data_IF_174650499175
#
_entry.id   IF_174650499175
#
_cell.length_a   1.000
_cell.length_b   1.000
_cell.length_c   1.000
_cell.angle_alpha   90.00
_cell.angle_beta   90.00
_cell.angle_gamma   90.00
#
_symmetry.space_group_name_H-M   'P 1'
#
loop_
_entity.id
_entity.type
_entity.pdbx_description
1 polymer ?
#
# COMPACT_ATOMS: atom_id res chain seq x y z
N UNK A 1 -11.84 -12.14 2.52
CA UNK A 1 -11.75 -11.68 3.99
C UNK A 1 -12.57 -9.99 3.39
N UNK A 2 -13.83 -9.62 4.35
CA UNK A 2 -14.62 -8.49 3.70
C UNK A 2 -13.40 -7.69 4.49
N UNK A 3 -13.09 -7.14 5.22
CA UNK A 3 -12.35 -6.08 6.64
C UNK A 3 -11.63 -5.34 5.75
N UNK A 4 -10.92 -5.03 4.34
CA UNK A 4 -10.13 -4.68 3.93
C UNK A 4 -11.08 -4.06 2.46
N UNK A 5 -12.05 -4.37 2.33
CA UNK A 5 -12.88 -3.46 1.67
C UNK A 5 -13.01 -2.10 1.53
N UNK A 6 -13.34 -1.37 2.77
CA UNK A 6 -13.12 0.41 2.88
C UNK A 6 -11.42 0.79 1.80
N UNK A 7 -10.78 0.46 2.01
CA UNK A 7 -9.27 0.38 1.86
C UNK A 7 -10.03 0.95 -0.32
N UNK A 8 -10.38 0.07 -0.70
CA UNK A 8 -10.20 -0.38 -1.67
C UNK A 8 -11.33 0.44 -2.62
N UNK A 9 -12.51 0.35 -1.58
CA UNK A 9 -13.46 1.04 -2.85
C UNK A 9 -13.84 2.75 -2.14
N UNK A 10 -14.41 3.20 -3.00
CA UNK A 10 -14.77 2.93 -4.34
C UNK A 10 -13.42 2.93 -5.36
N UNK A 11 -14.02 2.26 -6.61
CA UNK A 11 -13.00 1.92 -7.69
C UNK A 11 -12.91 3.48 -8.47
N UNK A 12 -13.90 4.14 -8.71
CA UNK A 12 -13.86 5.44 -9.07
C UNK A 12 -14.44 6.53 -8.05
N UNK A 13 -13.56 7.81 -8.24
CA UNK A 13 -14.08 8.54 -7.11
C UNK A 13 -15.37 8.81 -7.60
N UNK A 14 -15.64 9.56 -6.25
CA UNK A 14 -17.44 10.04 -6.57
C UNK A 14 -17.06 11.15 -5.59
N UNK A 15 -17.88 12.15 -5.43
CA UNK A 15 -17.53 13.93 -5.02
C UNK A 15 -17.44 13.61 -3.52
N UNK A 16 -17.79 12.78 -2.68
CA UNK A 16 -17.49 12.45 -1.64
C UNK A 16 -16.84 11.24 -0.88
N UNK A 17 -16.47 10.67 -1.96
CA UNK A 17 -15.74 9.17 -1.16
C UNK A 17 -14.87 8.69 -2.37
N UNK A 18 -13.26 8.73 -2.15
CA UNK A 18 -12.16 8.68 -2.57
C UNK A 18 -11.13 6.95 -1.56
N UNK A 19 -10.84 6.50 -2.79
CA UNK A 19 -10.21 5.30 -2.43
C UNK A 19 -8.65 5.19 -1.37
N UNK A 20 -8.02 5.32 -0.88
CA UNK A 20 -7.06 5.68 -0.14
C UNK A 20 -5.94 5.47 -1.30
N UNK A 21 -5.74 5.19 -2.51
CA UNK A 21 -4.90 5.35 -3.11
C UNK A 21 -5.41 6.95 -4.18
N UNK A 22 -6.23 6.94 -4.47
CA UNK A 22 -7.07 8.24 -5.05
C UNK A 22 -6.55 9.44 -3.78
N UNK A 23 -6.27 9.32 -2.91
CA UNK A 23 -5.97 10.06 -1.39
C UNK A 23 -4.47 10.58 -1.89
N UNK A 24 -3.97 9.30 -1.77
CA UNK A 24 -2.42 9.29 -1.64
C UNK A 24 -2.03 9.88 -2.81
N UNK A 25 -2.84 9.48 -4.60
CA UNK A 25 -2.16 10.52 -5.53
C UNK A 25 -2.37 12.17 -5.47
N UNK A 26 -3.76 12.30 -5.27
CA UNK A 26 -3.51 13.67 -4.27
C UNK A 26 -3.09 14.61 -4.29
N UNK A 27 -2.39 13.64 -2.50
CA UNK A 27 -1.72 14.58 -1.80
C UNK A 27 -0.39 14.91 -2.26
N UNK A 28 0.10 14.16 -3.21
CA UNK A 28 1.25 14.02 -4.14
C UNK A 28 1.24 14.83 -4.97
N UNK A 29 0.16 14.81 -6.15
CA UNK A 29 0.11 15.46 -7.48
C UNK A 29 -0.42 16.95 -7.03
N UNK A 30 -1.86 17.07 -6.57
CA UNK A 30 -2.22 17.98 -6.17
C UNK A 30 -1.66 19.17 -5.07
N UNK A 31 -1.77 18.54 -4.08
CA UNK A 31 -1.30 19.04 -2.64
C UNK A 31 0.19 19.50 -3.01
N UNK A 32 0.83 18.87 -3.36
CA UNK A 32 2.50 18.73 -2.58
C UNK A 32 2.93 18.68 -1.68
N UNK A 33 2.07 17.71 -0.78
CA UNK A 33 2.18 17.87 0.67
C UNK A 33 2.60 16.34 1.23
N UNK A 34 3.07 15.52 0.66
CA UNK A 34 3.59 14.37 0.85
C UNK A 34 5.01 14.09 0.23
N UNK A 35 6.18 13.48 0.48
CA UNK A 35 6.81 12.42 0.01
C UNK A 35 6.71 11.48 -0.62
N UNK A 36 7.15 10.83 -1.73
CA UNK A 36 6.96 9.36 -1.92
C UNK A 36 8.90 9.45 -1.95
N UNK A 37 8.91 8.10 -1.85
CA UNK A 37 10.34 7.06 -1.53
C UNK A 37 10.30 5.94 -2.93
N UNK A 38 11.13 5.93 -3.44
CA UNK A 38 11.92 5.32 -4.25
C UNK A 38 11.93 3.90 -3.85
N UNK A 39 11.45 2.55 -3.93
CA UNK A 39 11.59 1.41 -3.00
C UNK A 39 12.56 0.35 -3.74
N UNK A 40 13.66 1.24 -4.69
CA UNK A 40 14.62 0.69 -5.38
C UNK A 40 13.97 -0.55 -6.77
N UNK A 41 15.53 -0.88 -7.30
CA UNK A 41 15.08 -1.65 -8.30
C UNK A 41 14.38 -2.72 -8.21
N UNK A 42 14.67 -3.22 -7.28
CA UNK A 42 13.92 -4.82 -6.60
C UNK A 42 12.78 -5.00 -6.23
N UNK A 43 12.50 -3.59 -5.77
CA UNK A 43 10.83 -3.32 -4.61
C UNK A 43 11.52 -3.58 -3.37
N UNK A 44 12.22 -3.87 -2.72
CA UNK A 44 12.91 -4.58 -1.27
C UNK A 44 13.40 -3.12 -0.27
N UNK A 45 13.57 -2.13 -1.03
CA UNK A 45 14.10 -0.97 -0.11
C UNK A 45 13.14 -0.01 0.55
N UNK A 46 13.29 -0.06 1.57
CA UNK A 46 12.15 0.00 3.35
C UNK A 46 12.78 1.41 3.82
N UNK A 47 14.00 1.65 3.47
CA UNK A 47 14.81 2.72 4.21
C UNK A 47 14.55 4.18 3.64
N UNK A 48 13.63 4.50 2.70
CA UNK A 48 13.57 5.73 2.61
C UNK A 48 14.59 6.62 2.28
N UNK A 49 15.41 5.93 1.34
CA UNK A 49 16.74 7.03 1.37
C UNK A 49 16.55 8.07 0.28
N UNK A 50 15.58 7.39 -1.02
CA UNK A 50 15.73 8.81 -1.91
C UNK A 50 14.33 8.72 -2.08
N UNK A 51 14.11 10.65 -1.97
CA UNK A 51 12.76 11.17 -2.21
C UNK A 51 12.63 11.40 -3.88
N UNK A 52 11.24 11.12 -4.25
CA UNK A 52 11.25 11.41 -5.29
C UNK A 52 10.35 12.59 -5.54
N UNK A 53 10.75 12.99 -6.93
CA UNK A 53 9.56 14.25 -7.29
C UNK A 53 8.49 14.36 -7.78
N UNK A 54 7.44 14.95 -7.48
CA UNK A 54 5.80 14.58 -8.34
C UNK A 54 6.08 14.17 -9.59
N UNK A 55 6.64 14.76 -10.22
CA UNK A 55 6.63 14.65 -11.88
C UNK A 55 7.56 13.12 -12.04
N UNK A 56 8.15 12.57 -11.35
CA UNK A 56 8.48 11.33 -11.09
C UNK A 56 7.79 10.20 -10.63
N UNK A 57 7.05 10.46 -9.77
CA UNK A 57 5.98 9.87 -9.78
C UNK A 57 4.72 9.58 -10.53
N UNK A 58 4.33 11.25 -11.09
CA UNK A 58 3.87 11.01 -12.14
C UNK A 58 4.06 9.81 -13.40
N UNK A 59 5.40 9.73 -13.83
CA UNK A 59 6.02 9.25 -14.98
C UNK A 59 5.75 7.88 -13.99
N UNK A 60 6.11 7.29 -13.17
CA UNK A 60 5.72 5.80 -12.18
C UNK A 60 4.50 5.71 -12.86
N UNK A 61 3.33 6.43 -12.46
CA UNK A 61 2.32 6.31 -12.61
C UNK A 61 1.74 6.10 -13.92
N UNK A 62 2.17 6.66 -15.06
CA UNK A 62 1.97 6.59 -17.00
C UNK A 62 2.56 5.37 -17.44
N UNK A 63 2.20 4.30 -17.57
CA UNK A 63 2.61 3.15 -18.04
C UNK A 63 2.34 3.20 -19.37
N UNK A 64 3.47 3.85 -20.13
CA UNK A 64 3.06 3.78 -21.71
C UNK A 64 2.78 2.26 -22.54
N UNK A 65 1.74 2.09 -23.04
CA UNK A 65 1.86 0.91 -23.51
C UNK A 65 1.77 1.12 -24.94
N UNK A 66 1.90 0.56 -26.18
CA UNK A 66 2.32 0.35 -27.20
C UNK A 66 0.89 -0.44 -27.79
N UNK A 67 0.29 0.33 -28.53
CA UNK A 67 -1.19 -0.93 -29.29
C UNK A 67 -0.50 -0.24 -30.87
N UNK A 68 -0.66 -1.66 -31.74
CA UNK A 68 -0.68 -0.98 -33.21
C UNK A 68 -2.28 -0.99 -33.22
N UNK A 69 -2.46 0.52 -33.79
CA UNK A 69 -3.18 1.32 -34.59
C UNK A 69 -3.31 0.95 -36.45
N UNK A 70 -4.27 0.55 -36.78
CA UNK A 70 -4.23 0.85 -38.23
C UNK A 70 -4.46 2.52 -38.84
N UNK A 71 -3.87 2.53 -39.70
CA UNK A 71 -3.59 4.20 -40.07
C UNK A 71 -4.52 4.12 -41.24
N UNK A 72 -5.71 5.00 -41.06
CA UNK A 72 -6.98 5.12 -41.78
C UNK A 72 -6.69 5.70 -43.46
N UNK A 73 -5.06 6.36 -43.33
CA UNK A 73 -4.63 6.48 -44.86
C UNK A 73 -3.93 5.90 -45.47
N UNK A 74 -3.00 5.36 -44.24
CA UNK A 74 -2.16 4.14 -45.67
C UNK A 74 -2.47 3.06 -45.65
N UNK A 75 -3.35 2.14 -44.34
CA UNK A 75 -3.40 1.05 -44.19
C UNK A 75 -1.73 0.34 -43.25
N UNK A 76 -1.44 1.41 -42.97
CA UNK A 76 0.12 0.36 -42.58
C UNK A 76 -0.38 0.50 -40.53
N UNK A 77 0.29 -0.47 -40.25
CA UNK A 77 0.19 -0.79 -38.81
C UNK A 77 1.01 0.47 -38.37
N UNK A 78 0.42 1.53 -37.46
CA UNK A 78 1.13 2.91 -36.93
C UNK A 78 1.07 2.32 -35.33
N UNK A 79 2.44 2.80 -34.73
CA UNK A 79 2.45 2.02 -33.48
C UNK A 79 1.72 3.80 -32.80
N UNK A 80 0.68 3.30 -32.09
CA UNK A 80 -0.46 4.16 -31.28
C UNK A 80 0.41 3.85 -29.72
N UNK A 81 1.44 5.10 -29.04
CA UNK A 81 1.47 4.95 -27.90
C UNK A 81 0.31 5.55 -26.72
N UNK A 82 -0.98 4.53 -26.12
CA UNK A 82 -1.73 4.63 -25.47
C UNK A 82 -1.07 4.90 -23.56
N UNK A 83 -1.02 5.94 -23.25
CA UNK A 83 -0.54 6.08 -21.83
C UNK A 83 -2.04 5.70 -21.00
N UNK A 84 -1.51 4.62 -20.38
CA UNK A 84 -2.58 3.95 -19.04
C UNK A 84 -1.56 4.17 -18.36
N UNK A 85 -2.53 5.17 -17.62
CA UNK A 85 -2.33 6.39 -16.11
C UNK A 85 -3.10 4.80 -15.00
N UNK A 86 -2.23 4.10 -14.00
CA UNK A 86 -2.74 3.52 -12.84
C UNK A 86 -4.17 4.17 -12.10
N UNK A 87 -4.51 2.94 -12.08
CA UNK A 87 -6.39 3.48 -11.75
C UNK A 87 -5.86 2.76 -10.45
N UNK A 88 -6.88 3.45 -9.22
CA UNK A 88 -7.19 2.63 -7.89
C UNK A 88 -7.62 1.52 -8.13
N UNK A 89 -8.42 1.13 -9.30
CA UNK A 89 -8.36 -0.63 -9.67
C UNK A 89 -7.83 -1.20 -9.92
N UNK A 90 -6.57 -0.61 -9.86
CA UNK A 90 -4.83 -1.46 -10.55
C UNK A 90 -3.83 -1.92 -9.09
N UNK A 91 -4.60 -1.06 -7.75
CA UNK A 91 -4.04 -1.07 -6.84
C UNK A 91 -4.24 -2.19 -5.69
N UNK A 92 -4.12 -3.14 -5.64
CA UNK A 92 -4.79 -4.11 -4.60
C UNK A 92 -4.23 -4.46 -3.07
N UNK A 93 -3.24 -4.69 -3.40
CA UNK A 93 -1.66 -4.43 -1.77
C UNK A 93 -1.63 -2.98 -1.37
N UNK A 94 -1.24 -3.41 -0.20
CA UNK A 94 -0.51 -2.25 0.30
C UNK A 94 0.51 -2.95 1.55
N UNK A 95 1.60 -2.31 1.57
CA UNK A 95 2.46 -2.77 2.43
C UNK A 95 2.72 -1.88 3.77
N UNK A 96 2.66 -2.55 4.93
CA UNK A 96 2.39 -1.24 5.95
C UNK A 96 3.74 -1.80 6.99
N UNK A 97 4.64 -0.64 6.76
CA UNK A 97 5.92 -0.62 7.95
C UNK A 97 5.60 0.03 9.00
N UNK A 98 5.50 -1.40 10.34
CA UNK A 98 5.56 -0.78 11.80
C UNK A 98 6.50 -1.09 12.59
N UNK A 99 6.72 0.16 13.67
CA UNK A 99 7.74 -0.28 14.54
C UNK A 99 6.74 -0.90 15.96
N UNK A 100 7.04 -2.17 16.55
CA UNK A 100 6.67 -2.29 18.04
C UNK A 100 7.37 -1.84 18.78
N UNK A 101 7.11 -0.75 19.83
CA UNK A 101 7.58 -0.52 21.04
C UNK A 101 7.32 -1.10 22.19
N UNK A 102 8.00 -1.49 22.71
CA UNK A 102 7.36 -1.95 24.51
C UNK A 102 7.86 -0.79 25.58
N UNK A 103 6.85 0.03 25.91
CA UNK A 103 7.48 0.74 26.75
C UNK A 103 7.58 0.12 28.55
N UNK A 104 8.49 -0.04 28.95
CA UNK A 104 8.74 -0.88 29.97
C UNK A 104 8.15 -0.37 31.63
N UNK A 105 7.64 1.03 31.07
CA UNK A 105 7.13 1.95 32.93
C UNK A 105 5.79 1.72 32.62
N UNK A 106 5.23 1.54 31.30
CA UNK A 106 3.39 1.42 31.58
C UNK A 106 3.50 0.26 31.36
N UNK A 107 4.13 -0.91 30.75
CA UNK A 107 4.44 -2.10 30.27
C UNK A 107 2.98 -2.53 29.17
N UNK A 108 2.81 -1.24 28.49
CA UNK A 108 2.01 -1.21 27.27
C UNK A 108 2.97 -1.37 26.13
N UNK A 109 2.51 -1.95 25.16
CA UNK A 109 3.09 -2.12 23.68
C UNK A 109 2.40 -0.74 22.47
N UNK A 110 3.23 -0.05 22.27
CA UNK A 110 2.75 0.86 21.32
C UNK A 110 3.51 0.35 19.80
N UNK A 111 2.25 0.16 19.35
CA UNK A 111 2.08 0.23 17.42
C UNK A 111 2.27 1.28 16.71
N UNK A 112 3.74 1.84 16.13
CA UNK A 112 3.58 2.95 15.16
C UNK A 112 3.88 2.43 13.90
N UNK A 113 2.96 3.11 13.21
CA UNK A 113 3.28 2.54 11.62
C UNK A 113 4.34 3.58 10.86
N UNK A 114 5.15 3.46 10.64
CA UNK A 114 6.33 4.36 10.20
C UNK A 114 5.78 4.79 8.45
N UNK A 115 5.68 3.69 7.94
CA UNK A 115 4.92 3.91 6.24
C UNK A 115 4.47 2.86 6.06
N UNK A 116 3.74 3.35 4.43
CA UNK A 116 2.53 2.95 3.30
C UNK A 116 3.64 2.65 2.15
N UNK A 117 3.21 1.54 1.46
CA UNK A 117 3.81 1.43 -0.15
C UNK A 117 2.28 0.74 -1.02
N UNK A 118 1.86 1.45 -1.92
CA UNK A 118 0.84 0.68 -2.43
C UNK A 118 1.84 -0.25 -3.36
N UNK A 119 0.70 -1.14 -3.68
CA UNK A 119 1.43 -2.42 -4.60
C UNK A 119 0.63 -2.49 -6.26
N UNK A 120 0.85 -1.95 -6.77
CA UNK A 120 -0.01 -2.19 -8.47
C UNK A 120 0.35 -4.01 -8.49
N UNK A 121 -1.01 -4.41 -9.09
CA UNK A 121 -0.95 -5.68 -9.79
C UNK A 121 -0.46 -5.70 -11.46
N UNK A 122 0.43 -6.00 -11.72
CA UNK A 122 0.78 -6.47 -12.74
C UNK A 122 0.25 -7.53 -14.04
N UNK A 123 -0.58 -7.35 -14.59
CA UNK A 123 -1.29 -8.02 -15.80
C UNK A 123 -0.40 -7.97 -16.78
N UNK A 124 0.16 -9.15 -17.32
CA UNK A 124 0.47 -9.36 -18.66
C UNK A 124 0.12 -9.41 -19.82
N UNK A 125 0.22 -8.94 -20.85
CA UNK A 125 -0.15 -8.44 -22.07
C UNK A 125 -1.18 -9.61 -22.68
N UNK A 126 -0.93 -11.01 -21.97
CA UNK A 126 -1.81 -12.27 -22.26
C UNK A 126 -2.94 -12.03 -20.88
N UNK A 127 -3.38 -11.48 -19.94
CA UNK A 127 -4.09 -11.21 -19.00
C UNK A 127 -3.86 -11.75 -17.77
N UNK A 128 -2.67 -12.49 -18.34
CA UNK A 128 -2.13 -13.23 -17.14
C UNK A 128 -1.11 -12.38 -15.57
N UNK A 129 -1.74 -12.62 -14.54
CA UNK A 129 -1.38 -12.02 -13.35
C UNK A 129 0.28 -12.64 -12.85
N UNK A 130 1.02 -11.40 -13.71
CA UNK A 130 2.88 -11.55 -12.78
C UNK A 130 3.16 -11.29 -11.77
N UNK A 131 2.05 -11.16 -10.55
CA UNK A 131 2.42 -10.36 -9.22
C UNK A 131 2.42 -8.95 -8.82
N UNK A 132 2.61 -8.22 -7.85
CA UNK A 132 2.23 -7.05 -7.52
C UNK A 132 4.01 -6.32 -7.48
N UNK A 133 3.96 -4.96 -8.19
CA UNK A 133 4.74 -4.38 -7.99
C UNK A 133 4.51 -3.39 -6.71
N UNK A 134 5.28 -2.86 -5.71
CA UNK A 134 5.66 -1.76 -5.34
C UNK A 134 5.75 -0.34 -6.13
N UNK A 135 4.94 0.17 -5.60
CA UNK A 135 5.24 2.10 -6.61
C UNK A 135 6.03 2.40 -6.00
N UNK A 136 5.57 2.83 -4.58
CA UNK A 136 6.18 3.96 -3.60
C UNK A 136 6.48 4.16 -2.31
N UNK A 137 7.00 4.19 -1.36
CA UNK A 137 7.38 4.56 -0.03
C UNK A 137 6.75 5.64 0.42
N UNK A 138 5.53 5.41 1.35
CA UNK A 138 5.30 6.84 2.01
C UNK A 138 5.66 7.05 3.35
N UNK A 139 5.99 8.39 3.90
CA UNK A 139 6.49 8.48 5.14
C UNK A 139 5.02 8.60 5.67
N UNK A 140 4.47 7.98 6.86
CA UNK A 140 2.82 7.78 7.46
C UNK A 140 2.89 9.03 8.66
N UNK A 141 3.72 9.67 9.66
CA UNK A 141 3.52 10.81 9.95
C UNK A 141 2.87 12.12 8.75
N UNK A 142 3.74 11.72 7.74
CA UNK A 142 2.95 13.23 6.64
C UNK A 142 2.43 12.57 5.68
N UNK A 143 2.06 11.46 5.53
CA UNK A 143 0.26 10.94 4.85
C UNK A 143 -0.91 11.16 5.73
N UNK A 144 -0.47 11.02 7.33
CA UNK A 144 -1.57 11.17 8.13
C UNK A 144 -2.22 12.85 8.25
N UNK A 145 -1.69 13.60 8.07
CA UNK A 145 -2.20 15.17 7.80
C UNK A 145 -3.28 15.17 6.46
N UNK A 146 -3.33 14.42 5.49
CA UNK A 146 -4.22 13.84 4.14
C UNK A 146 -5.20 13.06 4.74
N UNK A 147 -4.86 12.06 5.44
CA UNK A 147 -5.60 10.41 5.64
C UNK A 147 -6.42 11.15 6.61
N UNK A 148 -6.50 12.63 7.62
CA UNK A 148 -7.47 12.85 8.52
C UNK A 148 -8.94 13.43 7.88
N UNK A 149 -8.92 14.16 6.67
CA UNK A 149 -9.80 14.93 5.88
C UNK A 149 -10.55 14.55 5.13
N UNK A 150 -10.06 12.98 4.85
CA UNK A 150 -11.26 11.88 3.84
C UNK A 150 -11.38 10.77 4.99
N UNK A 151 -12.73 10.73 4.66
CA UNK A 151 -13.40 9.92 5.43
C UNK A 151 -14.00 8.39 4.14
N UNK A 152 -13.60 7.22 5.16
CA UNK A 152 -14.13 5.70 4.52
C UNK A 152 -14.75 5.28 4.24
N UNK A 153 -15.10 4.57 3.44
CA UNK A 153 -16.42 3.93 2.82
C UNK A 153 -17.07 3.09 4.04
N UNK A 154 -18.07 2.79 4.58
CA UNK A 154 -18.38 2.03 5.78
C UNK A 154 -19.99 1.03 5.18
N UNK A 155 -19.63 -0.16 5.29
CA UNK A 155 -20.66 -0.82 4.76
C UNK A 155 -21.95 -0.83 5.67
N UNK A 156 -21.77 -0.95 6.62
CA UNK A 156 -22.51 -1.45 7.64
C UNK A 156 -23.24 -0.32 8.61
N UNK A 157 -23.00 1.27 8.23
CA UNK A 157 -23.59 2.52 8.73
C UNK A 157 -23.11 3.60 7.50
N UNK A 158 -23.49 4.13 6.86
CA UNK A 158 -23.44 5.00 6.10
C UNK A 158 -23.59 6.94 6.68
N UNK A 159 -24.10 6.33 7.98
CA UNK A 159 -23.90 7.70 8.94
C UNK A 159 -22.54 7.65 9.43
N UNK A 160 -21.70 6.95 9.77
CA UNK A 160 -20.51 7.07 10.95
C UNK A 160 -19.70 7.15 9.40
N UNK A 161 -19.03 8.90 10.08
CA UNK A 161 -18.10 9.11 9.45
C UNK A 161 -17.12 8.84 10.30
N UNK A 162 -16.26 8.02 9.39
CA UNK A 162 -14.83 7.45 9.94
C UNK A 162 -13.26 7.83 9.20
N UNK A 163 -12.66 8.65 9.63
CA UNK A 163 -11.23 8.93 8.56
C UNK A 163 -10.11 7.55 8.50
N UNK A 164 -9.63 8.25 7.24
CA UNK A 164 -8.68 7.13 6.92
C UNK A 164 -7.89 6.54 8.18
N UNK A 165 -7.20 7.91 8.56
CA UNK A 165 -6.29 7.49 9.89
C UNK A 165 -7.10 7.35 11.24
N UNK A 166 -7.98 7.27 11.60
CA UNK A 166 -9.00 6.19 12.46
C UNK A 166 -8.89 5.17 12.16
N UNK A 167 -8.71 4.51 11.11
CA UNK A 167 -8.63 3.20 10.53
C UNK A 167 -7.71 2.75 11.08
N UNK A 168 -6.13 3.46 10.25
CA UNK A 168 -4.74 3.06 11.00
C UNK A 168 -4.44 2.89 12.12
N UNK A 169 -5.25 4.02 12.88
CA UNK A 169 -4.89 4.14 14.51
C UNK A 169 -5.18 3.30 15.55
N UNK A 170 -6.52 2.30 15.25
CA UNK A 170 -7.23 1.90 15.58
C UNK A 170 -7.01 0.66 15.12
N UNK A 171 -6.22 0.41 14.14
CA UNK A 171 -5.86 -0.80 12.88
C UNK A 171 -7.06 -1.83 12.85
N UNK A 172 -8.16 -1.21 12.06
CA UNK A 172 -9.04 -1.99 11.63
C UNK A 172 -8.67 -2.37 10.32
N UNK A 173 -8.09 -3.46 9.89
CA UNK A 173 -7.26 -4.22 8.91
C UNK A 173 -7.02 -5.02 9.22
N UNK A 174 -6.99 -6.01 8.25
CA UNK A 174 -6.30 -7.50 8.09
C UNK A 174 -5.11 -7.27 7.57
N UNK A 175 -3.63 -7.93 8.18
CA UNK A 175 -2.72 -8.02 7.68
C UNK A 175 -1.95 -9.52 7.59
N UNK A 176 -1.04 -9.51 6.69
CA UNK A 176 -0.02 -10.60 7.15
C UNK A 176 1.18 -9.97 7.25
N UNK A 177 2.19 -10.78 8.21
CA UNK A 177 3.13 -10.34 8.33
C UNK A 177 4.24 -11.22 7.20
N UNK A 178 4.92 -10.32 6.57
CA UNK A 178 6.10 -10.85 5.57
C UNK A 178 6.88 -10.42 5.62
N UNK A 179 7.82 -9.63 7.01
CA UNK A 179 9.20 -9.34 7.19
C UNK A 179 9.32 -8.84 8.12
N UNK A 180 10.17 -9.71 8.89
CA UNK A 180 10.34 -8.87 10.72
C UNK A 180 11.65 -8.95 10.58
N UNK A 181 12.15 -7.63 11.78
CA UNK A 181 13.42 -7.19 12.02
C UNK A 181 14.34 -8.41 12.13
N UNK A 182 15.45 -9.09 11.19
CA UNK A 182 16.37 -9.63 11.18
C UNK A 182 17.64 -9.28 11.01
N UNK A 183 18.96 -10.16 11.40
CA UNK A 183 20.20 -9.87 11.43
C UNK A 183 20.57 -9.75 9.97
N UNK A 184 20.29 -10.50 9.20
CA UNK A 184 20.49 -11.02 7.33
C UNK A 184 19.32 -10.12 6.41
N UNK A 185 18.35 -9.31 7.39
CA UNK A 185 17.26 -8.53 6.75
C UNK A 185 16.49 -9.12 5.52
N UNK A 186 16.32 -10.35 5.42
CA UNK A 186 15.47 -11.22 4.86
C UNK A 186 14.01 -11.46 5.38
N UNK A 187 13.09 -11.74 3.92
CA UNK A 187 11.80 -11.47 4.20
C UNK A 187 11.30 -13.38 4.25
N UNK A 188 10.33 -13.49 4.94
CA UNK A 188 9.91 -14.64 4.99
C UNK A 188 10.36 -15.87 4.34
N UNK A 189 9.85 -15.29 2.72
CA UNK A 189 9.87 -16.29 1.53
C UNK A 189 11.07 -16.61 1.05
N UNK A 190 11.98 -15.84 1.61
CA UNK A 190 13.09 -16.10 1.11
C UNK A 190 14.04 -17.34 2.04
N UNK A 191 13.33 -17.72 3.02
CA UNK A 191 13.72 -19.03 3.72
C UNK A 191 12.96 -20.00 4.03
N UNK A 192 11.80 -20.02 3.83
CA UNK A 192 10.55 -20.37 3.83
C UNK A 192 9.36 -20.99 2.18
N UNK A 193 9.07 -21.60 2.14
CA UNK A 193 7.97 -21.81 0.98
C UNK A 193 6.73 -22.04 0.82
N UNK A 194 6.17 -20.94 0.14
CA UNK A 194 4.42 -21.78 0.07
C UNK A 194 4.28 -21.22 1.56
N UNK A 195 2.87 -22.26 1.53
CA UNK A 195 2.16 -22.65 2.81
C UNK A 195 3.01 -22.06 4.45
N UNK A 196 4.06 -23.23 4.23
CA UNK A 196 5.34 -22.74 5.49
C UNK A 196 5.58 -21.21 5.87
N UNK A 197 5.18 -20.41 4.47
CA UNK A 197 5.45 -18.86 4.49
C UNK A 197 4.71 -18.27 5.44
N UNK A 198 3.07 -18.91 5.09
CA UNK A 198 2.08 -18.35 5.59
C UNK A 198 1.89 -18.33 6.83
N UNK A 199 2.23 -19.90 7.07
CA UNK A 199 2.42 -20.17 8.58
C UNK A 199 3.04 -20.01 9.33
N UNK A 200 4.66 -19.13 9.11
CA UNK A 200 5.58 -18.55 9.91
C UNK A 200 5.25 -17.20 10.01
N UNK A 201 3.86 -16.26 9.17
CA UNK A 201 3.72 -15.40 9.36
C UNK A 201 2.85 -15.20 10.07
N UNK A 202 1.90 -16.11 10.49
CA UNK A 202 0.36 -16.48 11.73
C UNK A 202 1.02 -16.68 13.51
N UNK A 203 2.71 -17.53 13.07
CA UNK A 203 2.81 -17.90 14.07
C UNK A 203 3.87 -16.57 14.67
N UNK A 204 4.55 -15.64 13.99
CA UNK A 204 4.84 -14.39 14.67
C UNK A 204 3.99 -13.65 15.05
N UNK A 205 3.04 -13.59 14.79
CA UNK A 205 1.46 -12.58 14.85
C UNK A 205 1.02 -13.23 15.92
N UNK A 206 0.88 -14.82 16.35
CA UNK A 206 0.73 -14.96 17.45
C UNK A 206 1.57 -14.60 18.85
N UNK A 207 2.91 -14.85 18.30
CA UNK A 207 3.92 -14.89 19.59
C UNK A 207 3.69 -13.36 19.74
N UNK A 208 3.92 -12.11 18.90
CA UNK A 208 3.24 -10.71 19.44
C UNK A 208 2.21 -10.53 20.22
N UNK A 209 0.82 -11.63 19.96
CA UNK A 209 -0.09 -11.06 20.78
C UNK A 209 0.12 -12.04 21.96
N UNK A 210 0.63 -12.74 22.16
CA UNK A 210 0.83 -13.70 23.32
C UNK A 210 1.95 -12.75 24.38
N UNK A 211 3.07 -11.94 23.95
CA UNK A 211 3.52 -11.14 24.51
C UNK A 211 3.28 -9.85 24.65
N UNK A 212 2.53 -9.74 24.32
CA UNK A 212 1.52 -8.64 25.16
C UNK A 212 -0.03 -8.94 25.62
N UNK A 213 -0.31 -10.31 25.86
CA UNK A 213 -0.96 -10.57 27.02
C UNK A 213 -0.09 -11.29 28.00
N UNK A 214 0.87 -11.79 27.97
CA UNK A 214 2.12 -11.89 29.02
C UNK A 214 2.23 -11.07 30.00
N UNK A 215 2.17 -9.76 29.48
CA UNK A 215 2.45 -8.22 30.01
C UNK A 215 1.47 -7.90 30.72
N UNK A 216 -0.18 -8.12 30.39
CA UNK A 216 -0.94 -8.31 30.88
C UNK A 216 -1.33 -9.26 32.78
N UNK A 217 -0.71 -10.01 32.41
CA UNK A 217 -1.42 -10.92 33.76
C UNK A 217 -0.38 -11.11 34.66
N UNK A 218 0.25 -10.11 34.98
CA UNK A 218 1.31 -9.71 36.16
C UNK A 218 0.85 -8.63 37.12
#
# INVERSE_FOLDING_TARGET
>A
EKINLPLYYPTEPINDRKSLFDVIKQGILEDGSITAYDPGPIGTDDEFKKPMLPTEVKDLLISQDTTFTENIYTGAMDTAFINKEVKSADVLKYRVKEDWIFDRQRSVMDIRIIGICPMRENIGPDGEKRGFTPLFWLYFPELRYVLVNWDVYNRENDAERRSFDHLFWSRQFNSTITKVSNVYDRNIAQYKTGIDALLQGEEIKEYLFNFEHDLWNF
#
